data_IF_854398695887
#
_entry.id   IF_854398695887
#
_cell.length_a   1.000
_cell.length_b   1.000
_cell.length_c   1.000
_cell.angle_alpha   90.00
_cell.angle_beta   90.00
_cell.angle_gamma   90.00
#
_symmetry.space_group_name_H-M   'P 1'
#
loop_
_entity.id
_entity.type
_entity.pdbx_description
1 polymer ?
#
# COMPACT_ATOMS: atom_id res chain seq x y z
N UNK A 1 -23.21 -21.53 -14.32
CA UNK A 1 -21.31 -20.86 -14.89
C UNK A 1 -20.78 -19.94 -14.59
N UNK A 2 -19.57 -19.74 -14.43
CA UNK A 2 -19.08 -18.35 -13.90
C UNK A 2 -19.58 -17.17 -15.07
N UNK A 3 -20.13 -16.30 -14.22
CA UNK A 3 -20.64 -14.77 -15.10
C UNK A 3 -19.73 -13.58 -14.69
N UNK A 4 -18.33 -14.23 -13.84
CA UNK A 4 -17.47 -13.01 -14.39
C UNK A 4 -17.45 -12.03 -15.42
N UNK A 5 -17.48 -12.23 -16.68
CA UNK A 5 -17.77 -11.44 -17.50
C UNK A 5 -18.50 -10.79 -17.74
N UNK A 6 -19.61 -10.93 -16.76
CA UNK A 6 -20.99 -10.27 -17.03
C UNK A 6 -21.45 -9.59 -15.62
N UNK A 7 -20.31 -9.93 -14.53
CA UNK A 7 -20.16 -8.81 -13.23
C UNK A 7 -19.14 -7.93 -13.73
N UNK A 8 -18.72 -7.54 -14.38
CA UNK A 8 -17.47 -6.30 -14.65
C UNK A 8 -18.55 -4.89 -14.65
N UNK A 9 -18.10 -4.41 -14.10
CA UNK A 9 -18.60 -2.75 -13.81
C UNK A 9 -19.45 -2.03 -14.30
N UNK A 10 -20.52 -3.30 -13.37
CA UNK A 10 -21.84 -2.83 -12.94
C UNK A 10 -22.33 -1.39 -11.89
N UNK A 11 -22.65 -0.40 -12.52
CA UNK A 11 -23.09 0.59 -11.98
C UNK A 11 -23.09 0.57 -10.24
N UNK A 12 -22.54 1.27 -9.33
CA UNK A 12 -22.43 1.22 -8.26
C UNK A 12 -23.82 1.48 -7.67
N UNK A 13 -24.31 2.29 -8.21
CA UNK A 13 -25.52 3.18 -7.69
C UNK A 13 -27.01 1.92 -7.07
N UNK A 14 -27.06 0.97 -7.82
CA UNK A 14 -28.17 0.32 -7.34
C UNK A 14 -27.65 -0.98 -6.21
N UNK A 15 -26.58 -0.94 -6.20
CA UNK A 15 -25.76 -2.03 -5.32
C UNK A 15 -25.26 -1.59 -4.02
N UNK A 16 -25.16 -0.37 -3.70
CA UNK A 16 -25.27 0.44 -2.34
C UNK A 16 -26.24 0.09 -1.63
N UNK A 17 -27.29 -0.67 -1.68
CA UNK A 17 -28.21 -0.85 -0.65
C UNK A 17 -27.51 -1.90 -0.43
N UNK A 18 -26.86 -3.00 -0.69
CA UNK A 18 -26.88 -4.06 -0.18
C UNK A 18 -25.44 -3.83 0.57
N UNK A 19 -24.23 -2.96 0.30
CA UNK A 19 -23.19 -2.46 0.83
C UNK A 19 -24.04 -1.79 2.18
N UNK A 20 -24.91 -1.00 2.15
CA UNK A 20 -24.91 -0.22 3.76
C UNK A 20 -25.42 -1.33 4.35
N UNK A 21 -26.69 -2.40 3.47
CA UNK A 21 -27.07 -3.66 4.77
C UNK A 21 -25.71 -4.91 5.24
N UNK A 22 -24.73 -4.42 4.63
CA UNK A 22 -23.83 -5.29 5.45
C UNK A 22 -22.71 -4.62 5.79
N UNK A 23 -22.49 -3.15 5.84
CA UNK A 23 -21.80 -2.44 6.95
C UNK A 23 -22.50 -2.63 8.03
N UNK A 24 -23.96 -2.57 8.10
CA UNK A 24 -24.77 -2.01 9.44
C UNK A 24 -24.68 -3.56 10.34
N UNK A 25 -25.12 -4.71 9.64
CA UNK A 25 -25.71 -5.86 10.27
C UNK A 25 -24.39 -6.81 10.35
N UNK A 26 -23.44 -7.09 9.49
CA UNK A 26 -21.92 -7.44 9.33
C UNK A 26 -22.25 -8.94 9.11
N UNK A 27 -23.54 -9.14 8.32
CA UNK A 27 -23.74 -9.70 7.82
C UNK A 27 -25.29 -10.18 6.53
N UNK A 28 -25.50 -10.55 5.78
CA UNK A 28 -26.76 -10.78 4.83
C UNK A 28 -26.92 -12.02 4.60
N UNK A 29 -28.10 -12.23 5.42
CA UNK A 29 -29.14 -13.61 5.15
C UNK A 29 -30.50 -13.77 4.74
N UNK A 30 -30.40 -14.31 3.29
CA UNK A 30 -32.11 -14.16 2.90
C UNK A 30 -32.33 -15.77 2.36
N UNK A 31 -33.11 -15.70 3.23
CA UNK A 31 -33.22 -17.60 2.90
C UNK A 31 -34.50 -17.69 1.92
N UNK A 32 -35.15 -16.98 1.26
CA UNK A 32 -35.76 -17.16 0.23
C UNK A 32 -36.22 -15.54 -0.27
N UNK A 33 -35.25 -15.31 -1.93
CA UNK A 33 -35.39 -13.98 -2.43
C UNK A 33 -37.01 -13.39 -2.81
N UNK A 34 -37.79 -14.62 -2.57
CA UNK A 34 -39.61 -13.92 -3.25
C UNK A 34 -39.73 -12.85 -2.01
N UNK A 35 -38.63 -12.82 -0.39
CA UNK A 35 -38.71 -11.64 0.75
C UNK A 35 -39.05 -10.04 -0.24
N UNK A 36 -38.04 -10.12 -1.28
CA UNK A 36 -37.28 -8.94 -1.61
C UNK A 36 -38.56 -8.38 -2.92
N UNK A 37 -39.33 -9.53 -2.88
CA UNK A 37 -40.65 -9.00 -4.23
C UNK A 37 -40.66 -7.47 -3.92
N UNK A 38 -41.30 -7.12 -2.66
CA UNK A 38 -41.90 -6.21 -2.43
C UNK A 38 -41.38 -4.84 -1.90
N UNK A 39 -40.28 -4.95 -1.00
CA UNK A 39 -39.43 -4.25 -0.10
C UNK A 39 -38.05 -3.96 -1.13
N UNK A 40 -37.56 -4.89 -2.12
CA UNK A 40 -36.46 -4.38 -2.92
C UNK A 40 -36.50 -4.90 -4.24
N UNK A 41 -37.41 -4.42 -5.30
CA UNK A 41 -37.63 -5.42 -6.25
C UNK A 41 -36.99 -5.28 -7.51
N UNK A 42 -35.73 -4.29 -7.39
CA UNK A 42 -34.38 -4.40 -8.63
C UNK A 42 -33.51 -5.13 -7.68
N UNK A 43 -33.20 -5.39 -6.24
CA UNK A 43 -32.11 -6.49 -6.10
C UNK A 43 -33.12 -8.21 -5.73
N UNK A 44 -34.09 -8.07 -6.23
CA UNK A 44 -34.97 -9.44 -6.46
C UNK A 44 -34.87 -9.77 -8.16
N UNK A 45 -35.23 -8.65 -8.64
CA UNK A 45 -34.90 -8.83 -10.30
C UNK A 45 -33.53 -9.58 -10.47
N UNK A 46 -32.64 -8.88 -10.08
CA UNK A 46 -30.66 -8.88 -10.33
C UNK A 46 -30.68 -10.27 -9.83
N UNK A 47 -30.96 -10.96 -8.75
CA UNK A 47 -31.13 -12.11 -7.97
C UNK A 47 -31.69 -13.61 -8.81
N UNK A 48 -32.80 -12.92 -9.26
CA UNK A 48 -33.99 -14.09 -10.07
C UNK A 48 -33.08 -14.04 -11.05
N UNK A 49 -32.50 -13.34 -11.64
CA UNK A 49 -31.78 -13.35 -13.71
C UNK A 49 -31.01 -14.05 -13.74
N UNK A 50 -30.49 -14.34 -12.20
CA UNK A 50 -29.12 -15.19 -11.93
C UNK A 50 -29.27 -16.08 -10.99
N UNK A 51 -30.74 -17.04 -11.19
CA UNK A 51 -31.07 -17.98 -10.86
C UNK A 51 -30.85 -18.31 -9.43
N UNK A 52 -30.63 -17.59 -8.21
CA UNK A 52 -30.22 -17.44 -7.21
C UNK A 52 -31.92 -17.14 -6.31
N UNK A 53 -31.93 -18.11 -5.21
CA UNK A 53 -32.82 -18.13 -4.37
C UNK A 53 -32.68 -18.03 -3.51
N UNK A 54 -31.48 -18.39 -2.72
CA UNK A 54 -31.37 -17.80 -1.38
C UNK A 54 -29.67 -17.09 -0.89
N UNK A 55 -28.79 -16.27 -0.16
CA UNK A 55 -27.70 -15.87 -0.41
C UNK A 55 -27.52 -15.93 1.00
N UNK A 56 -26.14 -16.33 1.42
CA UNK A 56 -25.29 -16.10 2.83
C UNK A 56 -23.89 -15.09 2.30
N UNK A 57 -24.25 -13.48 2.48
CA UNK A 57 -22.55 -13.01 2.30
C UNK A 57 -22.27 -12.43 3.19
N UNK A 58 -21.08 -11.92 3.54
CA UNK A 58 -20.36 -11.41 4.60
C UNK A 58 -19.62 -10.33 4.06
N UNK A 59 -19.80 -9.18 4.74
CA UNK A 59 -18.62 -7.88 4.21
C UNK A 59 -17.27 -7.96 3.70
N UNK A 60 -16.92 -7.74 2.75
CA UNK A 60 -15.38 -7.82 2.48
C UNK A 60 -15.09 -6.18 3.02
N UNK A 61 -14.25 -6.39 3.88
CA UNK A 61 -13.81 -4.79 5.11
C UNK A 61 -12.54 -4.51 4.71
N UNK A 62 -12.32 -3.34 3.94
CA UNK A 62 -10.93 -2.34 4.19
C UNK A 62 -11.53 -1.13 4.74
N UNK A 63 -9.94 -0.69 5.32
CA UNK A 63 -9.91 0.77 6.07
C UNK A 63 -11.28 0.90 7.39
N UNK A 64 -11.68 -0.34 7.73
CA UNK A 64 -13.46 -0.10 8.15
C UNK A 64 -14.52 0.17 7.39
N UNK A 65 -14.31 0.35 6.17
CA UNK A 65 -15.35 0.30 5.22
C UNK A 65 -15.88 -0.65 4.84
N UNK A 66 -16.87 -1.16 3.94
CA UNK A 66 -17.24 -2.01 3.03
C UNK A 66 -17.29 -2.21 1.53
N UNK A 67 -16.27 -2.84 1.29
CA UNK A 67 -15.65 -2.41 -0.04
C UNK A 67 -16.40 -3.63 -1.28
N UNK A 68 -16.91 -4.76 -0.57
CA UNK A 68 -17.82 -6.04 -1.21
C UNK A 68 -18.13 -6.54 -0.81
N UNK A 69 -18.25 -7.94 -0.90
CA UNK A 69 -19.23 -9.16 0.06
C UNK A 69 -18.30 -10.36 -0.46
N UNK A 70 -18.22 -11.36 -0.06
CA UNK A 70 -18.11 -12.26 0.04
C UNK A 70 -19.40 -13.51 0.32
N UNK A 71 -19.86 -14.52 0.02
CA UNK A 71 -20.79 -15.43 -0.15
C UNK A 71 -21.18 -16.79 -0.47
N UNK A 72 -21.94 -17.21 -0.11
CA UNK A 72 -22.63 -18.40 -1.20
C UNK A 72 -23.99 -18.17 -1.48
N UNK A 73 -24.35 -18.45 -2.81
CA UNK A 73 -25.81 -18.39 -2.77
C UNK A 73 -26.07 -20.11 -3.17
N UNK A 74 -27.54 -19.96 -2.99
CA UNK A 74 -28.70 -21.50 -3.24
C UNK A 74 -27.82 -22.71 -2.40
N UNK A 75 -27.58 -22.22 -1.15
CA UNK A 75 -27.55 -22.95 -0.24
C UNK A 75 -28.44 -23.75 0.47
N UNK A 76 -28.13 -25.27 1.03
CA UNK A 76 -29.22 -25.25 2.02
C UNK A 76 -29.46 -24.43 2.93
N UNK A 77 -30.74 -24.35 3.89
CA UNK A 77 -30.69 -23.66 4.61
C UNK A 77 -29.95 -24.10 6.02
N UNK A 78 -30.17 -25.39 5.97
CA UNK A 78 -29.06 -25.67 7.49
C UNK A 78 -27.70 -25.75 7.50
N UNK A 79 -27.41 -25.61 6.15
CA UNK A 79 -26.26 -25.22 6.14
C UNK A 79 -25.79 -23.86 5.98
N UNK A 80 -27.04 -22.54 5.99
CA UNK A 80 -26.49 -21.42 6.43
C UNK A 80 -25.59 -20.89 7.54
N UNK A 81 -26.40 -21.87 8.47
CA UNK A 81 -26.30 -21.04 9.77
C UNK A 81 -24.77 -21.34 10.12
N UNK A 82 -24.31 -22.38 9.62
CA UNK A 82 -22.56 -23.67 9.41
C UNK A 82 -21.70 -22.01 8.28
N UNK A 83 -22.23 -22.24 7.23
CA UNK A 83 -21.36 -21.25 6.97
C UNK A 83 -21.26 -19.65 7.13
N UNK A 84 -22.24 -19.02 7.84
CA UNK A 84 -21.50 -17.64 8.29
C UNK A 84 -20.46 -17.56 8.89
N UNK A 85 -20.19 -18.09 10.33
CA UNK A 85 -18.77 -18.49 10.83
C UNK A 85 -17.97 -18.50 10.18
N UNK A 86 -18.09 -19.69 9.04
CA UNK A 86 -17.03 -19.87 8.18
C UNK A 86 -16.21 -19.15 7.15
N UNK A 87 -17.65 -18.03 6.44
CA UNK A 87 -17.37 -17.27 5.59
C UNK A 87 -16.72 -16.03 6.16
N UNK A 88 -17.44 -15.41 7.78
CA UNK A 88 -16.19 -14.37 8.68
C UNK A 88 -15.03 -14.81 9.05
N UNK A 89 -14.47 -16.08 9.00
CA UNK A 89 -13.18 -16.45 9.62
C UNK A 89 -12.19 -16.30 8.02
N UNK A 90 -12.85 -16.85 6.78
CA UNK A 90 -11.77 -16.28 5.65
C UNK A 90 -12.36 -14.56 5.46
N UNK A 91 -12.85 -14.42 5.30
CA UNK A 91 -12.91 -12.94 4.97
C UNK A 91 -12.23 -12.12 6.29
N UNK A 92 -12.04 -12.46 7.58
CA UNK A 92 -11.31 -12.06 8.31
C UNK A 92 -9.21 -12.48 7.78
N UNK A 93 -8.95 -13.66 7.43
CA UNK A 93 -7.84 -13.49 6.55
C UNK A 93 -7.60 -13.26 5.29
N UNK A 94 -8.55 -12.54 4.34
CA UNK A 94 -8.94 -12.03 3.19
C UNK A 94 -7.96 -10.59 3.49
N UNK A 95 -8.77 -9.76 4.26
CA UNK A 95 -8.52 -8.60 5.02
C UNK A 95 -7.75 -8.44 5.61
N UNK A 96 -6.85 -9.70 6.48
CA UNK A 96 -5.23 -9.63 6.94
C UNK A 96 -4.45 -9.82 5.67
N UNK A 97 -4.74 -10.19 4.32
CA UNK A 97 -3.44 -10.27 3.92
C UNK A 97 -3.44 -9.26 3.01
N UNK A 98 -4.78 -8.64 2.28
CA UNK A 98 -5.02 -7.39 1.64
C UNK A 98 -3.98 -6.08 2.54
N UNK A 99 -4.53 -6.21 3.71
CA UNK A 99 -3.89 -5.02 4.35
C UNK A 99 -2.38 -5.24 4.27
N UNK A 100 -1.57 -6.52 4.65
CA UNK A 100 -0.21 -6.33 4.65
C UNK A 100 0.29 -6.36 2.81
N UNK A 101 -0.07 -6.95 2.01
CA UNK A 101 -0.03 -6.75 0.85
C UNK A 101 -0.08 -5.22 0.36
N UNK A 102 -1.01 -4.14 0.91
CA UNK A 102 -1.26 -2.92 0.43
C UNK A 102 0.47 -2.34 1.35
N UNK A 103 0.56 -2.66 3.06
CA UNK A 103 1.26 -2.03 3.23
C UNK A 103 3.32 -1.98 2.84
N UNK A 104 3.37 -3.70 2.28
CA UNK A 104 4.14 -3.76 1.57
C UNK A 104 4.86 -2.93 0.41
N UNK A 105 3.60 -3.15 -1.00
CA UNK A 105 3.37 -2.26 -2.03
C UNK A 105 4.00 -0.43 -1.28
N UNK A 106 3.03 0.08 -0.65
CA UNK A 106 3.50 1.48 0.32
C UNK A 106 5.25 1.48 0.34
N UNK A 107 5.66 0.50 1.31
CA UNK A 107 6.98 0.44 1.50
C UNK A 107 8.04 0.19 0.15
N UNK A 108 7.94 -0.47 -0.42
CA UNK A 108 8.20 -0.94 -2.15
C UNK A 108 8.28 0.38 -2.73
N UNK A 109 7.10 1.00 -3.03
CA UNK A 109 6.95 2.90 -3.85
C UNK A 109 7.71 3.27 -3.00
N UNK A 110 8.02 3.29 -1.28
CA UNK A 110 8.76 4.17 -0.53
C UNK A 110 10.37 4.26 -0.72
N UNK A 111 10.17 3.38 -0.88
CA UNK A 111 11.96 2.71 -0.89
C UNK A 111 12.60 2.83 -2.35
N UNK A 112 11.36 2.73 -3.40
CA UNK A 112 11.78 3.31 -5.09
C UNK A 112 12.03 4.28 -5.51
N UNK A 113 11.02 5.33 -4.44
CA UNK A 113 11.10 6.53 -4.95
C UNK A 113 12.08 7.32 -4.07
N UNK A 114 12.41 7.05 -2.94
CA UNK A 114 13.52 7.88 -2.28
C UNK A 114 14.41 7.16 -2.02
N UNK A 115 15.23 6.03 -1.90
CA UNK A 115 16.33 5.54 -1.65
C UNK A 115 17.09 5.21 -3.22
N UNK A 116 18.22 5.48 -2.48
CA UNK A 116 19.16 5.10 -4.00
C UNK A 116 19.77 3.47 -3.58
N UNK A 117 19.51 2.81 -4.74
CA UNK A 117 19.45 1.60 -4.67
C UNK A 117 21.27 1.30 -4.09
N UNK A 118 22.55 1.85 -4.91
CA UNK A 118 23.67 1.44 -4.75
C UNK A 118 23.99 1.50 -3.49
N UNK A 119 23.95 2.41 -2.92
CA UNK A 119 24.40 3.12 -1.63
C UNK A 119 23.57 3.00 -0.15
N UNK A 120 22.26 2.45 -0.24
CA UNK A 120 20.95 2.44 0.79
C UNK A 120 20.95 3.54 1.47
N UNK A 121 21.86 5.39 0.36
CA UNK A 121 20.89 6.57 1.09
C UNK A 121 19.86 6.75 0.59
N UNK A 122 19.12 7.98 1.21
CA UNK A 122 18.36 8.92 0.37
C UNK A 122 18.67 9.38 -1.24
N UNK A 123 17.57 9.45 -2.14
CA UNK A 123 17.89 9.56 -3.20
C UNK A 123 17.67 11.28 -3.49
N UNK A 124 17.97 11.73 -4.31
CA UNK A 124 17.64 13.27 -4.57
C UNK A 124 16.54 13.59 -4.48
N UNK A 125 15.11 13.27 -4.62
CA UNK A 125 13.96 13.29 -4.42
C UNK A 125 13.28 13.70 -3.02
N UNK A 126 13.88 12.55 -2.14
CA UNK A 126 14.00 12.62 -0.80
C UNK A 126 14.73 13.73 0.31
N UNK A 127 16.03 14.42 -0.69
CA UNK A 127 16.62 15.35 -0.09
C UNK A 127 15.95 16.67 -0.57
N UNK A 128 15.05 16.70 -1.62
CA UNK A 128 14.25 18.16 -1.96
C UNK A 128 13.25 18.06 -0.89
N UNK A 129 12.72 16.71 -0.45
CA UNK A 129 10.93 17.10 -0.17
C UNK A 129 12.27 17.25 1.20
N UNK A 130 12.93 16.93 2.29
CA UNK A 130 13.17 16.80 3.44
C UNK A 130 13.35 18.21 3.53
N UNK A 131 14.16 19.10 2.72
CA UNK A 131 14.87 20.38 2.69
C UNK A 131 13.59 21.34 2.59
N UNK A 132 12.47 21.30 1.67
CA UNK A 132 11.37 21.98 2.21
C UNK A 132 10.91 21.89 2.97
N UNK A 133 10.70 20.72 4.00
CA UNK A 133 10.17 20.72 4.85
C UNK A 133 11.16 21.32 6.31
N UNK A 134 12.19 21.34 6.24
CA UNK A 134 13.18 21.94 7.11
C UNK A 134 13.30 23.46 6.97
N UNK A 135 12.65 24.19 5.91
CA UNK A 135 12.50 25.83 5.29
C UNK A 135 11.47 26.42 6.40
N UNK A 136 10.62 25.00 6.48
CA UNK A 136 9.25 25.56 7.33
C UNK A 136 9.68 25.12 8.59
N UNK A 137 10.85 24.89 9.36
CA UNK A 137 11.51 25.14 10.99
C UNK A 137 11.96 25.99 11.07
N UNK A 138 12.04 26.20 12.47
CA UNK A 138 12.96 27.20 13.38
C UNK A 138 14.44 26.95 13.64
N UNK A 139 14.77 25.66 13.13
CA UNK A 139 15.85 25.18 13.89
C UNK A 139 17.10 25.39 13.18
N UNK A 140 18.20 25.15 13.86
CA UNK A 140 19.57 25.25 12.79
C UNK A 140 20.22 24.36 11.84
N UNK A 141 20.48 23.95 11.26
CA UNK A 141 20.37 23.52 10.34
C UNK A 141 22.14 23.44 9.96
N UNK A 142 23.26 22.44 9.79
CA UNK A 142 24.43 22.11 9.19
C UNK A 142 24.13 21.17 8.04
N UNK A 143 24.83 21.69 7.28
CA UNK A 143 25.07 20.33 5.21
C UNK A 143 26.50 20.35 5.19
N UNK A 144 26.51 19.05 4.84
CA UNK A 144 27.99 18.95 4.81
C UNK A 144 27.54 18.44 2.83
N UNK A 145 28.47 19.17 2.28
CA UNK A 145 28.33 18.61 0.52
C UNK A 145 29.36 17.68 0.20
N UNK A 146 29.45 16.71 -0.48
CA UNK A 146 30.56 15.83 -0.44
C UNK A 146 30.75 15.55 -2.41
N UNK A 147 31.74 15.52 -2.98
CA UNK A 147 31.69 15.00 -4.18
C UNK A 147 33.08 14.26 -4.35
N UNK A 148 32.98 13.27 -5.05
CA UNK A 148 33.70 11.31 -5.22
C UNK A 148 34.61 12.28 -6.06
N UNK A 149 36.04 12.75 -5.93
CA UNK A 149 37.36 13.02 -7.23
C UNK A 149 37.63 11.10 -7.64
N UNK A 150 37.61 11.52 -9.48
CA UNK A 150 38.01 10.22 -9.86
C UNK A 150 37.42 9.35 -10.36
N UNK A 151 35.96 9.44 -10.14
CA UNK A 151 35.32 8.66 -10.39
C UNK A 151 34.90 8.13 -11.63
N UNK A 152 35.17 9.11 -12.61
CA UNK A 152 35.21 8.98 -14.06
C UNK A 152 36.14 8.52 -14.63
N UNK A 153 37.83 8.31 -13.98
CA UNK A 153 38.83 7.44 -14.06
C UNK A 153 39.12 6.32 -13.67
N UNK A 154 38.29 6.12 -12.89
CA UNK A 154 38.25 4.90 -12.10
C UNK A 154 37.24 4.00 -13.36
N UNK A 155 36.02 4.86 -13.52
CA UNK A 155 35.02 3.73 -14.63
C UNK A 155 35.77 3.35 -15.84
N UNK A 156 36.15 4.70 -16.36
CA UNK A 156 37.22 4.62 -17.76
C UNK A 156 38.29 3.49 -17.33
N UNK A 157 39.05 3.57 -16.59
CA UNK A 157 40.18 2.91 -16.76
C UNK A 157 39.92 0.95 -16.11
N UNK A 158 38.55 1.18 -15.36
CA UNK A 158 38.42 -0.03 -14.61
C UNK A 158 37.08 -0.40 -14.49
N UNK A 159 36.15 0.21 -15.40
CA UNK A 159 34.98 -0.17 -15.27
C UNK A 159 33.61 -0.07 -14.44
N UNK A 160 32.62 0.42 -14.64
CA UNK A 160 31.38 0.82 -14.08
C UNK A 160 31.09 -0.59 -12.60
N UNK A 161 31.37 -1.52 -12.83
CA UNK A 161 31.45 -2.04 -11.23
C UNK A 161 32.82 -1.96 -10.60
N UNK A 162 34.04 -1.23 -11.04
CA UNK A 162 34.62 -0.44 -10.09
C UNK A 162 34.33 0.86 -9.59
N UNK A 163 33.61 1.76 -10.42
CA UNK A 163 33.37 2.92 -9.91
C UNK A 163 32.21 2.44 -8.62
N UNK A 164 31.16 1.90 -9.13
CA UNK A 164 29.65 1.01 -7.89
C UNK A 164 30.27 0.80 -6.85
N UNK A 165 32.04 -0.16 -6.56
CA UNK A 165 32.68 0.01 -5.89
C UNK A 165 33.31 0.75 -5.10
N UNK A 166 34.06 1.83 -5.61
CA UNK A 166 34.11 3.48 -5.25
C UNK A 166 33.22 4.26 -4.69
N UNK A 167 32.12 4.00 -4.60
CA UNK A 167 30.77 4.73 -4.59
C UNK A 167 30.15 4.12 -3.08
N UNK A 168 29.89 2.68 -3.49
CA UNK A 168 30.26 1.87 -1.64
C UNK A 168 30.87 1.97 -1.00
N UNK A 169 31.89 2.12 -1.45
CA UNK A 169 33.25 2.44 -0.14
C UNK A 169 33.03 3.92 0.45
N UNK A 170 33.33 4.77 -0.10
CA UNK A 170 32.96 6.49 0.12
C UNK A 170 31.30 6.49 0.80
N UNK A 171 30.07 5.61 0.46
CA UNK A 171 28.74 6.26 1.38
C UNK A 171 29.22 5.20 2.60
N UNK A 172 29.90 3.88 2.43
CA UNK A 172 30.24 3.05 3.93
C UNK A 172 30.63 3.88 4.73
N UNK A 173 32.57 4.77 4.40
CA UNK A 173 32.88 5.57 5.19
C UNK A 173 32.00 7.07 6.06
N UNK A 174 31.27 7.51 5.10
CA UNK A 174 30.34 8.71 5.12
C UNK A 174 29.37 8.19 6.51
N UNK A 175 28.62 6.96 6.01
CA UNK A 175 27.49 6.61 7.37
C UNK A 175 28.21 6.46 8.55
N UNK A 176 29.71 5.67 8.80
CA UNK A 176 30.22 5.33 9.73
C UNK A 176 30.91 6.40 10.28
N UNK A 177 31.01 7.68 9.74
CA UNK A 177 32.00 8.79 10.16
C UNK A 177 30.67 9.81 10.65
N UNK A 178 29.35 9.85 10.73
CA UNK A 178 28.68 10.50 11.13
C UNK A 178 27.50 9.99 12.21
N UNK A 179 26.80 10.75 12.71
CA UNK A 179 25.77 10.37 14.08
C UNK A 179 24.83 10.86 12.66
N UNK A 180 24.34 11.19 12.12
CA UNK A 180 23.29 12.14 10.77
C UNK A 180 22.64 10.57 10.21
N UNK A 181 21.11 10.68 10.26
CA UNK A 181 20.65 9.35 9.82
C UNK A 181 19.93 10.12 8.44
N UNK A 182 20.38 11.38 7.88
CA UNK A 182 20.30 12.23 6.68
C UNK A 182 21.22 12.41 5.78
N UNK A 183 20.96 10.85 5.12
CA UNK A 183 22.84 11.02 4.30
C UNK A 183 21.68 10.68 2.83
N UNK A 184 22.46 11.48 1.71
CA UNK A 184 21.41 11.51 0.58
C UNK A 184 22.83 11.57 -0.41
N UNK A 185 22.20 10.90 -1.49
CA UNK A 185 23.05 10.59 -2.79
C UNK A 185 22.16 11.73 -3.73
N UNK A 186 23.12 12.81 -4.42
CA UNK A 186 21.99 13.42 -4.59
C UNK A 186 22.60 13.41 -6.54
N UNK A 187 23.41 12.86 -6.93
CA UNK A 187 24.17 12.78 -8.24
C UNK A 187 24.75 11.05 -8.47
N UNK A 188 25.35 11.16 -9.27
CA UNK A 188 26.52 10.56 -9.54
C UNK A 188 27.59 9.56 -8.43
N UNK A 189 28.51 10.67 -8.09
CA UNK A 189 29.57 11.52 -7.16
C UNK A 189 28.89 12.09 -6.48
N UNK A 190 27.57 12.84 -6.34
CA UNK A 190 27.75 13.85 -5.25
C UNK A 190 26.66 13.43 -3.91
N UNK A 191 27.08 13.65 -3.22
CA UNK A 191 25.98 13.29 -1.63
C UNK A 191 26.29 14.30 -0.52
N UNK A 192 24.83 14.59 0.07
CA UNK A 192 24.58 15.31 0.96
C UNK A 192 24.30 14.80 2.51
N UNK A 193 24.88 15.18 3.37
CA UNK A 193 24.71 14.96 4.80
C UNK A 193 23.92 16.39 5.47
N UNK A 194 22.94 16.14 6.48
CA UNK A 194 22.29 17.42 6.92
C UNK A 194 22.16 17.13 8.36
N UNK A 195 22.59 17.98 8.91
CA UNK A 195 22.38 17.95 10.72
C UNK A 195 21.19 18.86 11.19
N UNK A 196 20.65 18.35 11.98
CA UNK A 196 19.23 19.13 12.17
C UNK A 196 19.80 19.84 13.61
N UNK A 197 19.41 21.03 14.41
CA UNK A 197 19.46 21.45 15.60
C UNK A 197 20.99 21.35 16.35
N UNK A 198 21.86 21.81 14.99
CA UNK A 198 23.36 21.45 15.48
C UNK A 198 23.95 23.07 15.69
N UNK A 199 24.56 23.41 16.99
CA UNK A 199 25.35 24.73 16.82
C UNK A 199 26.74 24.69 16.16
N UNK A 200 27.00 25.59 16.03
CA UNK A 200 28.43 25.75 15.05
C UNK A 200 29.83 25.67 15.74
N UNK A 201 29.69 25.55 17.60
CA UNK A 201 31.05 24.77 17.45
C UNK A 201 30.94 23.29 17.58
N UNK A 202 29.93 23.04 17.36
CA UNK A 202 29.77 21.07 17.26
C UNK A 202 29.73 20.70 15.81
N UNK A 203 29.44 21.65 14.77
CA UNK A 203 29.39 20.99 13.13
C UNK A 203 30.99 21.16 12.67
#
# INVERSE_FOLDING_TARGET
MPEIDNLQNIPIGDDQVWLDELQTHKKLVINDVEELKDTFPTGYDLLIHQGIRNIVWVPLIKNGEVYGSLGLDNQDLEMAEVAVPFLQTIQYFLSLSMQRNENENEKMLFELSQIDRLTSFYNRNRFIQDVSELKESRGSVGVVYLDINGLKEINDSFGHDAGDKLIKGCAGVMKNSTASKRLYRIGGDEFVIIYTDITEEFF
#
